data_IF_068679609893
#
_entry.id   IF_068679609893
#
_cell.length_a   1.000
_cell.length_b   1.000
_cell.length_c   1.000
_cell.angle_alpha   90.00
_cell.angle_beta   90.00
_cell.angle_gamma   90.00
#
_symmetry.space_group_name_H-M   'P 1'
#
loop_
_entity.id
_entity.type
_entity.pdbx_description
1 polymer ?
#
# COMPACT_ATOMS: atom_id res chain seq x y z
N UNK A 1 -7.61 -7.93 27.47
CA UNK A 1 -7.28 -8.00 26.00
C UNK A 1 -8.64 -7.83 25.29
N UNK A 2 -8.12 -7.26 24.29
CA UNK A 2 -9.09 -6.67 23.49
C UNK A 2 -9.61 -7.95 22.89
N UNK A 3 -11.33 -8.35 22.47
CA UNK A 3 -11.80 -9.04 22.39
C UNK A 3 -11.10 -9.28 20.64
N UNK A 4 -11.50 -10.78 20.02
CA UNK A 4 -10.84 -11.11 19.13
C UNK A 4 -11.39 -9.98 17.33
N UNK A 5 -12.68 -9.80 17.75
CA UNK A 5 -13.37 -9.07 16.84
C UNK A 5 -13.72 -7.55 17.07
N UNK A 6 -12.90 -6.96 17.87
CA UNK A 6 -12.91 -5.40 17.91
C UNK A 6 -11.77 -4.34 17.27
N UNK A 7 -12.03 -3.82 16.64
CA UNK A 7 -10.60 -2.99 16.18
C UNK A 7 -10.53 -1.77 17.08
N UNK A 8 -9.37 -1.63 17.51
CA UNK A 8 -8.54 -0.97 18.44
C UNK A 8 -9.02 0.60 18.18
N UNK A 9 -8.97 1.63 19.01
CA UNK A 9 -9.12 2.89 19.03
C UNK A 9 -7.35 3.42 18.43
N UNK A 10 -7.21 4.04 16.93
CA UNK A 10 -6.26 4.99 16.85
C UNK A 10 -6.23 6.27 16.70
N UNK A 11 -6.99 7.00 17.65
CA UNK A 11 -7.06 8.48 17.56
C UNK A 11 -5.78 8.91 18.24
N UNK A 12 -5.24 8.68 19.53
CA UNK A 12 -3.76 8.94 19.88
C UNK A 12 -2.81 8.54 19.30
N UNK A 13 -2.94 7.51 17.88
CA UNK A 13 -2.04 7.34 17.19
C UNK A 13 -0.99 8.22 15.87
N UNK A 14 0.22 8.57 16.32
CA UNK A 14 0.78 9.69 15.73
C UNK A 14 1.62 9.19 14.37
N UNK A 15 1.42 8.86 12.97
CA UNK A 15 2.14 7.98 12.18
C UNK A 15 2.63 8.93 10.98
N UNK A 16 3.64 8.43 11.12
CA UNK A 16 4.62 9.35 9.74
C UNK A 16 4.35 8.41 8.44
N UNK A 17 3.63 8.86 7.11
CA UNK A 17 4.09 8.18 5.98
C UNK A 17 5.39 9.05 4.86
N UNK A 18 6.39 7.78 4.61
CA UNK A 18 7.75 8.42 3.79
C UNK A 18 7.20 7.23 2.21
N UNK A 19 7.46 8.22 1.11
CA UNK A 19 7.42 7.12 0.05
C UNK A 19 7.29 8.27 -1.08
N UNK A 20 6.70 7.33 -1.96
CA UNK A 20 6.39 8.03 -3.28
C UNK A 20 4.60 8.09 -3.45
N UNK A 21 4.44 9.76 -3.67
CA UNK A 21 3.26 9.98 -3.93
C UNK A 21 2.95 10.29 -5.32
N UNK A 22 1.75 9.85 -5.60
CA UNK A 22 1.06 9.14 -7.19
C UNK A 22 -0.34 9.54 -7.24
N UNK A 23 -0.69 10.04 -8.14
CA UNK A 23 -1.76 10.49 -8.74
C UNK A 23 -2.27 9.75 -9.49
N UNK A 24 -3.72 9.30 -8.73
CA UNK A 24 -4.37 7.53 -9.88
C UNK A 24 -6.12 8.75 -10.14
N UNK A 25 -5.57 8.72 -11.82
CA UNK A 25 -6.59 9.36 -12.61
C UNK A 25 -7.15 8.77 -13.06
N UNK A 26 -8.61 8.85 -12.77
CA UNK A 26 -9.76 8.22 -13.33
C UNK A 26 -10.59 9.06 -14.93
N UNK A 27 -10.84 8.56 -15.35
CA UNK A 27 -11.30 9.02 -16.65
C UNK A 27 -12.51 8.11 -17.06
N UNK A 28 -13.99 8.98 -16.74
CA UNK A 28 -14.76 8.21 -17.09
C UNK A 28 -15.54 8.42 -19.01
N UNK A 29 -15.65 7.15 -19.23
CA UNK A 29 -16.20 7.68 -20.79
C UNK A 29 -17.42 6.77 -21.11
N UNK A 30 -17.97 7.20 -22.15
CA UNK A 30 -19.48 5.50 -22.84
C UNK A 30 -18.69 5.60 -24.19
N UNK A 31 -18.64 4.18 -24.57
CA UNK A 31 -18.29 3.65 -26.13
C UNK A 31 -18.87 4.62 -27.00
N UNK A 32 -18.40 5.04 -27.83
CA UNK A 32 -19.18 5.71 -28.88
C UNK A 32 -19.67 5.19 -30.23
N UNK A 33 -18.85 5.17 -31.25
CA UNK A 33 -18.62 4.93 -32.14
C UNK A 33 -17.08 4.15 -32.78
N UNK A 34 -16.89 3.49 -33.78
CA UNK A 34 -15.41 3.53 -34.50
C UNK A 34 -15.15 4.67 -35.22
N UNK A 35 -13.52 4.80 -35.05
CA UNK A 35 -13.64 5.74 -35.49
C UNK A 35 -12.89 5.89 -37.02
N UNK A 36 -13.25 6.52 -37.87
CA UNK A 36 -13.09 6.46 -39.34
C UNK A 36 -11.67 6.87 -39.68
N UNK A 37 -10.39 7.14 -38.90
CA UNK A 37 -9.18 7.63 -38.98
C UNK A 37 -8.29 6.39 -38.52
N UNK A 38 -8.40 5.66 -37.90
CA UNK A 38 -7.84 4.59 -37.50
C UNK A 38 -9.15 3.47 -36.45
N UNK A 39 -8.88 2.21 -37.09
CA UNK A 39 -9.61 0.91 -36.29
C UNK A 39 -9.16 1.03 -34.57
N UNK A 40 -10.15 1.95 -34.12
CA UNK A 40 -10.38 2.67 -32.50
C UNK A 40 -11.30 3.08 -32.11
N UNK A 41 -12.03 2.50 -30.99
CA UNK A 41 -12.76 3.05 -30.68
C UNK A 41 -13.03 4.60 -30.18
N UNK A 42 -13.93 5.85 -30.34
CA UNK A 42 -14.24 7.05 -30.16
C UNK A 42 -14.77 6.45 -28.69
N UNK A 43 -14.37 7.11 -27.50
CA UNK A 43 -15.09 7.09 -26.45
C UNK A 43 -15.61 8.73 -26.16
N UNK A 44 -16.83 8.93 -25.89
CA UNK A 44 -17.41 10.01 -25.11
C UNK A 44 -16.89 10.32 -24.11
N UNK A 45 -16.12 11.29 -23.50
CA UNK A 45 -15.99 11.87 -22.07
C UNK A 45 -17.17 11.95 -21.44
N UNK A 46 -17.57 11.62 -19.89
CA UNK A 46 -18.45 11.95 -19.32
C UNK A 46 -17.88 12.66 -17.90
N UNK A 47 -16.63 12.60 -17.42
CA UNK A 47 -16.27 13.36 -16.26
C UNK A 47 -14.76 12.98 -15.99
N UNK A 48 -14.23 13.66 -14.71
CA UNK A 48 -12.75 13.20 -14.47
C UNK A 48 -12.67 12.95 -13.37
N UNK A 49 -11.98 12.41 -12.73
CA UNK A 49 -11.74 12.36 -11.11
C UNK A 49 -9.88 12.07 -10.58
N UNK A 50 -9.26 13.15 -9.94
CA UNK A 50 -7.67 12.42 -9.70
C UNK A 50 -7.98 11.93 -7.86
N UNK A 51 -7.36 11.03 -7.86
CA UNK A 51 -7.41 10.67 -6.24
C UNK A 51 -6.02 10.67 -6.02
N UNK A 52 -5.70 10.87 -4.45
CA UNK A 52 -4.05 10.26 -3.96
C UNK A 52 -4.17 8.92 -4.00
N UNK A 53 -2.96 8.45 -5.05
CA UNK A 53 -2.35 7.24 -5.26
C UNK A 53 -1.07 6.86 -4.25
N UNK A 54 -0.26 5.60 -4.00
CA UNK A 54 1.01 5.43 -3.75
C UNK A 54 0.70 5.61 -2.36
N UNK A 55 1.84 6.66 -2.05
CA UNK A 55 2.28 6.95 -0.30
C UNK A 55 0.97 7.95 0.12
N UNK A 56 0.25 8.70 -0.83
CA UNK A 56 -0.57 9.44 -0.42
C UNK A 56 -1.99 8.56 -0.39
N UNK A 57 -2.09 7.62 -1.28
CA UNK A 57 -3.79 6.43 -0.13
C UNK A 57 -3.16 6.09 0.85
N UNK A 58 -2.03 5.15 1.35
CA UNK A 58 -1.58 5.16 2.36
C UNK A 58 -1.87 6.04 3.59
N UNK A 59 -1.23 7.10 3.53
CA UNK A 59 -1.66 8.54 4.11
C UNK A 59 -3.54 8.67 4.38
N UNK A 60 -3.87 8.64 3.22
CA UNK A 60 -5.84 8.79 3.55
C UNK A 60 -6.47 7.64 4.05
N UNK A 61 -5.62 6.29 4.55
CA UNK A 61 -6.28 5.39 4.38
C UNK A 61 -6.16 4.88 6.14
N UNK A 62 -4.42 5.72 6.60
CA UNK A 62 -4.33 5.62 8.36
C UNK A 62 -5.57 6.96 9.04
N UNK A 63 -5.29 7.89 8.28
CA UNK A 63 -6.30 9.07 8.47
C UNK A 63 -7.89 8.45 8.88
N UNK A 64 -8.50 7.83 7.59
CA UNK A 64 -9.99 7.51 7.89
C UNK A 64 -9.95 6.68 8.80
N UNK A 65 -8.91 5.43 9.16
CA UNK A 65 -9.05 4.63 10.72
C UNK A 65 -8.64 5.17 12.27
N UNK A 66 -7.95 7.02 11.52
CA UNK A 66 -8.49 7.30 13.13
C UNK A 66 -7.32 7.67 13.52
N UNK A 67 -6.27 7.88 12.59
CA UNK A 67 -4.67 8.06 13.10
C UNK A 67 -4.31 9.94 13.05
N UNK A 68 -3.79 10.01 13.69
CA UNK A 68 -2.94 11.67 13.16
C UNK A 68 -2.22 11.52 11.98
N UNK A 69 -1.92 11.96 10.71
CA UNK A 69 -0.97 11.11 9.65
C UNK A 69 -0.04 12.47 9.17
N UNK A 70 0.72 12.42 9.11
CA UNK A 70 2.12 13.35 8.35
C UNK A 70 2.85 12.82 7.12
N UNK A 71 2.44 13.17 6.33
CA UNK A 71 3.44 12.72 5.12
C UNK A 71 4.57 13.34 4.23
N UNK A 72 5.90 12.73 4.04
CA UNK A 72 6.93 13.08 3.83
C UNK A 72 7.08 12.60 2.47
N UNK A 73 7.39 13.24 1.52
CA UNK A 73 7.69 12.73 -0.20
C UNK A 73 8.15 13.97 -1.06
N UNK A 74 7.78 13.55 -2.29
CA UNK A 74 7.67 14.77 -3.01
C UNK A 74 6.58 14.77 -4.29
N UNK A 75 6.38 16.09 -4.56
CA UNK A 75 5.31 16.20 -5.92
C UNK A 75 6.11 16.99 -7.19
N UNK A 76 5.56 17.03 -8.09
CA UNK A 76 6.16 17.81 -8.57
C UNK A 76 4.98 19.50 -8.94
N UNK A 77 5.46 20.44 -9.14
CA UNK A 77 4.83 21.93 -9.12
C UNK A 77 3.51 21.85 -10.95
N UNK A 78 3.41 20.68 -11.21
CA UNK A 78 2.42 19.97 -11.82
C UNK A 78 0.46 20.51 -11.37
N UNK A 79 -0.17 19.91 -12.02
CA UNK A 79 -1.48 19.80 -12.02
C UNK A 79 -1.85 18.39 -11.03
N UNK A 80 -1.12 17.62 -11.32
CA UNK A 80 -1.47 16.12 -10.27
C UNK A 80 -0.79 16.34 -8.93
N UNK A 81 0.25 16.99 -8.79
CA UNK A 81 1.11 17.26 -7.79
C UNK A 81 -0.08 18.27 -6.90
N UNK A 82 -0.56 19.12 -7.43
CA UNK A 82 -1.12 20.13 -6.54
C UNK A 82 -2.64 19.31 -6.04
N UNK A 83 -3.24 18.46 -7.05
CA UNK A 83 -4.24 18.02 -6.72
C UNK A 83 -4.30 16.75 -5.22
N UNK A 84 -3.26 15.96 -5.15
CA UNK A 84 -2.41 15.06 -4.67
C UNK A 84 -2.83 16.17 -3.14
N UNK A 85 -1.94 17.16 -2.81
CA UNK A 85 -1.63 17.93 -2.11
C UNK A 85 -3.24 18.59 -1.50
N UNK A 86 -4.08 19.08 -2.36
CA UNK A 86 -5.18 19.71 -1.83
C UNK A 86 -5.82 18.70 -1.09
N UNK A 87 -6.04 17.19 -1.67
CA UNK A 87 -6.82 16.17 -1.27
C UNK A 87 -6.81 16.16 0.21
N UNK A 88 -5.14 16.24 0.04
CA UNK A 88 -4.31 14.99 1.48
C UNK A 88 -4.70 16.01 2.68
N UNK A 89 -4.73 17.61 2.23
CA UNK A 89 -4.89 18.70 3.25
C UNK A 89 -6.38 19.13 3.76
N UNK A 90 -7.68 18.69 2.78
CA UNK A 90 -8.93 18.57 3.03
C UNK A 90 -9.29 17.39 3.59
N UNK A 91 -8.22 16.22 3.65
CA UNK A 91 -8.47 15.28 4.76
C UNK A 91 -7.70 15.49 5.98
N UNK A 92 -7.31 16.64 6.39
CA UNK A 92 -6.40 17.09 7.37
C UNK A 92 -5.43 16.69 7.60
N UNK A 93 -4.30 15.85 6.98
CA UNK A 93 -3.05 15.20 6.38
C UNK A 93 -2.14 16.57 7.09
N UNK A 94 -1.18 16.22 7.52
CA UNK A 94 -0.19 16.96 7.87
C UNK A 94 0.87 17.08 6.42
N UNK A 95 0.99 17.19 5.79
CA UNK A 95 1.74 17.84 4.52
C UNK A 95 3.06 18.79 4.84
N UNK A 96 3.02 19.00 5.45
CA UNK A 96 4.77 20.08 5.96
C UNK A 96 5.59 19.09 5.60
N UNK A 97 5.51 17.80 5.54
CA UNK A 97 6.71 16.91 4.79
C UNK A 97 7.06 16.70 3.47
N UNK A 98 5.97 17.09 2.23
CA UNK A 98 5.90 16.93 1.37
C UNK A 98 7.13 18.18 0.63
N UNK A 99 7.64 17.85 -0.26
CA UNK A 99 8.70 18.79 -0.65
C UNK A 99 8.11 19.09 -2.52
N UNK A 100 7.66 20.54 -2.78
CA UNK A 100 7.33 20.82 -4.72
C UNK A 100 9.08 20.58 -4.94
N UNK A 101 8.92 19.90 -6.16
CA UNK A 101 9.96 20.05 -6.94
C UNK A 101 9.68 20.31 -8.23
N UNK A 102 10.98 21.39 -8.79
CA UNK A 102 11.05 21.29 -10.60
C UNK A 102 11.44 20.77 -11.31
N UNK A 103 11.28 20.45 -12.31
CA UNK A 103 11.71 19.42 -13.62
C UNK A 103 11.74 18.42 -13.46
N UNK A 104 10.85 17.83 -12.43
CA UNK A 104 10.12 16.73 -12.59
C UNK A 104 8.61 16.20 -12.64
N UNK A 105 7.76 15.41 -12.53
CA UNK A 105 6.63 14.68 -13.06
C UNK A 105 6.22 14.36 -11.90
N UNK A 106 5.01 14.58 -11.16
CA UNK A 106 4.15 13.81 -9.69
C UNK A 106 3.99 12.35 -11.11
N UNK A 107 4.21 10.99 -10.93
CA UNK A 107 3.79 10.20 -11.53
C UNK A 107 2.08 9.94 -11.26
N UNK A 108 1.42 9.56 -12.14
CA UNK A 108 0.04 9.58 -12.77
C UNK A 108 -0.22 8.30 -13.63
N UNK A 109 -1.32 7.73 -12.96
CA UNK A 109 -1.98 6.26 -13.52
C UNK A 109 -3.37 6.72 -14.17
N UNK A 110 -3.37 7.23 -15.23
CA UNK A 110 -4.81 7.53 -15.85
C UNK A 110 -5.18 6.24 -16.23
N UNK A 111 -6.66 5.89 -15.46
CA UNK A 111 -7.33 4.95 -16.16
C UNK A 111 -8.77 5.09 -16.80
N UNK A 112 -8.78 5.47 -18.16
CA UNK A 112 -10.17 5.26 -18.83
C UNK A 112 -11.11 4.04 -18.44
N UNK A 113 -12.18 3.99 -17.89
CA UNK A 113 -12.98 3.94 -17.48
C UNK A 113 -14.48 3.90 -18.42
N UNK A 114 -15.04 2.62 -18.92
CA UNK A 114 -16.09 2.67 -19.69
C UNK A 114 -17.44 1.58 -19.34
N UNK A 115 -18.81 2.33 -19.62
CA UNK A 115 -19.26 1.39 -19.55
C UNK A 115 -20.48 1.82 -20.42
N UNK A 116 -21.26 0.81 -21.20
CA UNK A 116 -22.61 0.85 -21.88
C UNK A 116 -23.67 1.06 -20.80
N UNK A 117 -25.01 1.79 -21.22
CA UNK A 117 -25.89 2.39 -20.44
C UNK A 117 -26.41 1.26 -19.13
N UNK A 118 -26.25 1.33 -18.39
CA UNK A 118 -27.19 -0.18 -16.91
C UNK A 118 -26.00 -0.74 -17.01
N UNK A 119 -24.59 -0.70 -17.65
CA UNK A 119 -23.51 -1.62 -16.99
C UNK A 119 -22.51 -1.29 -15.85
N UNK A 120 -22.14 -2.09 -15.29
CA UNK A 120 -20.28 -2.09 -14.45
C UNK A 120 -19.22 -1.30 -15.46
N UNK A 121 -18.79 -0.56 -14.33
CA UNK A 121 -17.74 0.35 -15.36
C UNK A 121 -16.30 -0.53 -15.31
N UNK A 122 -16.09 -0.52 -16.79
CA UNK A 122 -15.38 -1.71 -16.80
C UNK A 122 -13.64 -0.76 -17.46
N UNK A 123 -12.27 -1.46 -16.95
CA UNK A 123 -10.84 -0.63 -17.33
C UNK A 123 -10.91 -1.23 -18.43
N UNK A 124 -10.90 0.16 -19.56
CA UNK A 124 -10.74 0.14 -21.06
C UNK A 124 -9.10 0.20 -21.85
N UNK A 125 -8.51 1.21 -20.88
CA UNK A 125 -6.88 1.18 -20.89
C UNK A 125 -6.45 2.14 -19.37
N UNK A 126 -5.48 1.93 -19.57
CA UNK A 126 -4.34 2.49 -18.71
C UNK A 126 -2.98 3.44 -18.94
N UNK A 127 -3.04 4.45 -19.09
CA UNK A 127 -1.73 5.18 -19.50
C UNK A 127 -1.18 5.53 -18.01
N UNK A 128 0.12 5.75 -17.96
CA UNK A 128 1.08 5.98 -17.12
C UNK A 128 1.73 6.99 -17.42
N UNK A 129 1.97 8.31 -16.36
CA UNK A 129 2.67 9.12 -16.58
C UNK A 129 3.83 9.30 -15.49
N UNK A 130 5.07 8.66 -16.01
CA UNK A 130 6.24 8.74 -15.01
C UNK A 130 7.37 9.42 -15.34
N UNK A 131 8.18 9.77 -14.08
CA UNK A 131 9.40 11.09 -14.59
C UNK A 131 10.49 9.98 -15.35
N UNK A 132 10.99 10.78 -16.35
CA UNK A 132 12.16 10.49 -17.23
C UNK A 132 13.39 9.81 -15.65
N UNK A 133 13.53 10.57 -14.91
CA UNK A 133 14.69 10.57 -13.79
C UNK A 133 13.78 10.45 -12.64
N UNK A 134 14.72 9.28 -11.71
CA UNK A 134 14.42 9.40 -9.97
C UNK A 134 14.77 9.96 -9.45
N UNK A 135 14.00 10.74 -8.55
CA UNK A 135 14.18 11.47 -6.95
C UNK A 135 15.91 12.00 -6.85
N UNK A 136 16.32 12.96 -6.85
CA UNK A 136 17.99 13.37 -7.23
C UNK A 136 17.94 12.87 -5.16
N UNK A 137 19.65 12.93 -5.72
CA UNK A 137 19.65 12.33 -3.94
C UNK A 137 19.65 13.62 -3.16
N UNK A 138 20.13 14.15 -3.42
CA UNK A 138 19.86 15.73 -2.07
C UNK A 138 18.47 15.98 -2.10
N UNK A 139 17.58 15.63 -2.59
CA UNK A 139 16.24 15.63 -2.29
C UNK A 139 15.58 14.54 -1.45
N UNK A 140 16.05 13.27 -1.84
CA UNK A 140 16.20 11.98 -0.92
C UNK A 140 16.95 12.37 0.40
N UNK A 141 17.88 12.86 0.50
CA UNK A 141 18.74 13.09 1.75
C UNK A 141 18.02 14.35 2.82
N UNK A 142 17.31 15.02 2.36
CA UNK A 142 16.45 16.09 2.52
C UNK A 142 15.54 15.70 3.14
N UNK A 143 14.49 14.98 2.30
CA UNK A 143 13.31 14.10 3.16
C UNK A 143 13.91 13.28 4.11
N UNK A 144 15.19 12.41 4.21
CA UNK A 144 15.52 11.03 5.10
C UNK A 144 15.79 12.10 6.16
N UNK A 145 16.52 13.61 6.40
CA UNK A 145 16.82 14.18 7.28
C UNK A 145 15.66 14.72 8.23
N UNK A 146 14.79 15.09 7.21
CA UNK A 146 13.42 15.62 7.82
C UNK A 146 12.55 14.35 8.72
N UNK A 147 12.45 13.53 7.98
CA UNK A 147 12.08 11.90 8.95
C UNK A 147 12.94 11.28 9.99
N UNK A 148 14.36 12.04 9.78
CA UNK A 148 14.86 11.44 11.29
C UNK A 148 14.74 11.86 12.27
N UNK A 149 14.46 13.02 12.18
CA UNK A 149 13.65 14.18 13.02
C UNK A 149 12.59 13.99 13.94
N UNK A 150 11.78 13.33 13.41
CA UNK A 150 10.64 12.60 14.00
C UNK A 150 11.03 11.42 15.09
N UNK A 151 12.50 10.98 15.23
CA UNK A 151 11.99 9.84 16.00
C UNK A 151 12.11 10.14 17.49
N UNK A 152 11.09 9.43 17.94
CA UNK A 152 10.56 9.88 19.45
C UNK A 152 9.55 10.72 19.62
N UNK A 153 9.29 10.92 18.24
CA UNK A 153 8.05 12.02 17.92
C UNK A 153 6.26 11.00 17.60
N UNK A 154 6.81 10.29 16.81
CA UNK A 154 5.62 9.24 15.95
C UNK A 154 6.06 7.56 16.85
N UNK A 155 4.84 7.17 16.86
CA UNK A 155 4.26 6.10 17.35
C UNK A 155 4.77 4.42 16.28
N UNK A 156 4.29 5.28 15.05
CA UNK A 156 4.55 4.35 13.67
C UNK A 156 5.12 5.10 12.64
N UNK A 157 6.20 4.19 11.42
CA UNK A 157 6.43 4.73 10.38
C UNK A 157 5.99 3.97 9.31
N UNK A 158 5.28 4.36 8.42
CA UNK A 158 5.01 3.28 7.01
C UNK A 158 5.87 3.90 5.71
N UNK A 159 6.62 3.27 5.17
CA UNK A 159 7.32 3.83 3.72
C UNK A 159 6.38 2.97 3.19
N UNK A 160 6.37 3.69 1.60
CA UNK A 160 6.08 3.38 1.10
C UNK A 160 6.52 3.52 -0.27
N UNK A 161 6.83 2.47 -1.20
CA UNK A 161 7.52 2.16 -2.34
C UNK A 161 7.15 2.21 -3.72
N UNK A 162 7.17 3.32 -4.37
CA UNK A 162 6.98 2.93 -6.00
C UNK A 162 7.60 2.83 -7.03
N UNK A 163 8.53 3.04 -6.57
CA UNK A 163 10.00 2.76 -7.63
C UNK A 163 10.22 4.09 -8.26
N UNK A 164 9.62 5.40 -7.55
CA UNK A 164 10.28 6.32 -8.16
C UNK A 164 11.54 7.38 -7.69
N UNK A 165 12.32 6.39 -6.86
CA UNK A 165 13.63 6.46 -6.11
C UNK A 165 13.54 7.51 -4.70
N UNK A 166 12.17 7.88 -4.34
CA UNK A 166 12.43 8.39 -3.14
C UNK A 166 12.82 7.61 -1.72
N UNK A 167 12.69 6.26 -1.96
CA UNK A 167 12.48 4.57 -0.72
C UNK A 167 14.26 4.82 -1.07
N UNK A 168 14.50 4.58 -0.07
CA UNK A 168 16.67 4.15 -0.56
C UNK A 168 17.45 4.55 0.70
N UNK A 169 18.40 4.29 0.70
CA UNK A 169 19.76 3.42 1.98
C UNK A 169 19.22 5.02 2.56
N UNK A 170 19.23 5.98 2.42
CA UNK A 170 18.70 7.12 3.40
C UNK A 170 17.51 7.48 3.91
N UNK A 171 16.34 6.86 3.63
CA UNK A 171 15.36 6.71 4.11
C UNK A 171 15.35 5.35 5.01
N UNK A 172 16.27 4.30 4.34
CA UNK A 172 16.46 3.03 5.45
C UNK A 172 17.11 3.70 7.07
N UNK A 173 17.95 4.46 6.98
CA UNK A 173 18.72 4.81 8.11
C UNK A 173 18.11 5.51 8.66
N UNK A 174 16.86 6.09 8.52
CA UNK A 174 16.31 7.46 9.44
C UNK A 174 15.06 6.43 9.97
N UNK A 175 14.78 5.33 9.28
CA UNK A 175 13.74 4.35 9.14
C UNK A 175 14.34 3.52 11.25
N UNK A 176 15.39 2.91 10.42
CA UNK A 176 16.67 2.53 11.78
C UNK A 176 16.55 3.32 12.88
N UNK A 177 16.78 4.72 12.84
CA UNK A 177 16.51 5.66 13.97
C UNK A 177 15.34 5.88 14.23
N UNK A 178 14.44 5.61 13.64
CA UNK A 178 12.89 5.79 14.52
C UNK A 178 12.30 4.88 15.10
N UNK A 179 13.30 3.68 14.42
CA UNK A 179 12.51 2.22 14.86
C UNK A 179 13.64 2.03 16.57
N UNK A 180 14.92 2.70 16.75
CA UNK A 180 15.54 2.43 17.65
C UNK A 180 14.87 3.49 18.88
N UNK A 181 14.04 4.44 18.26
CA UNK A 181 13.02 5.14 19.10
C UNK A 181 11.92 4.80 19.76
N UNK A 182 11.64 3.57 19.53
CA UNK A 182 10.59 2.55 19.57
C UNK A 182 9.36 2.87 18.95
N UNK A 183 9.59 3.56 17.78
CA UNK A 183 8.41 3.41 16.57
C UNK A 183 8.09 2.09 16.04
N UNK A 184 6.90 1.77 15.47
CA UNK A 184 6.73 0.61 14.55
C UNK A 184 7.29 0.72 13.33
N UNK A 185 8.19 0.19 12.19
CA UNK A 185 8.39 1.00 10.97
C UNK A 185 7.74 -0.37 9.99
N UNK A 186 7.26 -0.04 9.50
CA UNK A 186 6.21 -1.02 8.34
C UNK A 186 6.84 -0.82 6.58
N UNK A 187 7.22 -0.94 5.96
CA UNK A 187 7.42 -0.95 4.47
C UNK A 187 6.85 -2.17 3.69
N UNK A 188 6.17 -1.17 2.44
CA UNK A 188 5.33 -1.34 1.56
C UNK A 188 6.07 -1.42 -0.04
N UNK A 189 6.96 -2.65 0.06
CA UNK A 189 8.04 -2.65 -0.73
C UNK A 189 8.17 -2.44 -2.63
N UNK A 190 8.76 -1.91 -3.45
CA UNK A 190 8.89 -1.84 -4.75
C UNK A 190 9.77 -2.98 -5.62
N UNK A 191 10.42 -3.27 -5.13
CA UNK A 191 11.91 -4.22 -4.93
C UNK A 191 12.63 -4.62 -4.47
N UNK A 192 13.97 -4.44 -4.72
CA UNK A 192 14.85 -4.90 -3.61
C UNK A 192 14.90 -3.77 -2.11
N UNK A 193 14.58 -4.77 -0.83
CA UNK A 193 14.66 -4.11 0.28
C UNK A 193 15.74 -4.45 1.16
N UNK A 194 16.75 -4.99 0.62
CA UNK A 194 17.73 -5.42 1.46
C UNK A 194 18.52 -4.16 2.37
N UNK A 195 18.23 -2.72 2.22
CA UNK A 195 18.49 -1.78 2.99
C UNK A 195 17.85 -1.40 4.63
N UNK A 196 16.49 -2.43 4.23
CA UNK A 196 15.70 -2.03 5.47
C UNK A 196 15.57 -3.65 6.10
N UNK A 197 17.20 -3.77 6.64
CA UNK A 197 17.34 -5.20 7.74
C UNK A 197 16.89 -4.45 8.99
N UNK A 198 16.15 -5.87 9.31
CA UNK A 198 16.01 -5.85 11.08
C UNK A 198 14.64 -4.35 11.79
N UNK A 199 13.77 -4.24 10.25
CA UNK A 199 12.84 -3.39 10.46
C UNK A 199 11.55 -4.51 10.67
N UNK A 200 10.65 -3.73 11.37
CA UNK A 200 9.27 -3.85 12.19
C UNK A 200 8.34 -4.95 10.99
N UNK A 201 8.25 -4.52 10.27
CA UNK A 201 8.13 -5.87 8.88
C UNK A 201 7.80 -5.13 7.42
N UNK A 202 7.65 -6.05 6.50
CA UNK A 202 7.82 -5.73 5.36
C UNK A 202 6.42 -6.18 4.47
N UNK A 203 5.89 -5.70 3.69
CA UNK A 203 4.31 -6.54 3.28
C UNK A 203 5.15 -6.29 1.39
N UNK A 204 5.95 -7.64 1.22
CA UNK A 204 5.37 -7.67 -0.10
C UNK A 204 4.77 -8.09 -0.70
N UNK A 205 4.32 -8.37 -2.06
CA UNK A 205 3.53 -8.93 -2.91
C UNK A 205 4.32 -10.40 -3.77
N UNK A 206 3.74 -11.63 -4.19
CA UNK A 206 4.47 -12.30 -4.58
C UNK A 206 6.09 -11.97 -6.08
N UNK A 207 5.31 -11.26 -6.25
CA UNK A 207 6.78 -10.20 -7.76
C UNK A 207 7.53 -9.70 -6.73
N UNK A 208 7.31 -8.67 -5.56
CA UNK A 208 8.02 -8.26 -5.37
C UNK A 208 9.00 -9.70 -3.95
N UNK A 209 8.58 -10.72 -3.89
CA UNK A 209 9.07 -11.31 -2.96
C UNK A 209 10.15 -12.30 -3.49
N UNK A 210 10.18 -12.06 -5.02
CA UNK A 210 10.51 -12.92 -6.14
C UNK A 210 11.93 -12.27 -6.22
N UNK A 211 11.39 -11.01 -6.59
CA UNK A 211 12.83 -9.81 -7.23
C UNK A 211 13.62 -10.04 -5.47
N UNK A 212 13.73 -9.68 -4.57
CA UNK A 212 14.23 -10.10 -3.61
C UNK A 212 15.14 -11.19 -2.97
N UNK A 213 14.14 -12.15 -3.64
CA UNK A 213 15.31 -13.55 -3.36
C UNK A 213 15.16 -14.30 -5.25
N UNK A 214 15.34 -13.81 -5.69
CA UNK A 214 15.87 -13.71 -7.08
C UNK A 214 15.34 -15.02 -7.99
N UNK A 215 13.69 -15.62 -7.45
CA UNK A 215 13.05 -16.50 -7.69
C UNK A 215 11.85 -16.17 -8.61
N UNK A 216 11.84 -16.79 -10.07
CA UNK A 216 10.27 -16.26 -10.39
C UNK A 216 9.38 -16.75 -9.81
N UNK A 217 8.07 -15.35 -10.01
CA UNK A 217 6.75 -15.92 -9.41
C UNK A 217 5.96 -17.32 -9.39
N UNK A 218 6.53 -18.04 -10.56
CA UNK A 218 6.01 -19.22 -10.84
C UNK A 218 6.65 -20.44 -10.12
N UNK A 219 7.79 -19.79 -9.56
CA UNK A 219 8.32 -20.94 -8.56
C UNK A 219 7.93 -20.63 -6.93
N UNK A 220 7.41 -19.58 -6.39
CA UNK A 220 6.41 -19.20 -5.62
C UNK A 220 5.10 -19.77 -5.39
N UNK A 221 4.26 -20.00 -6.00
CA UNK A 221 3.04 -20.66 -6.51
C UNK A 221 2.83 -21.55 -5.50
N UNK A 222 3.48 -22.48 -5.07
CA UNK A 222 3.72 -23.97 -3.76
C UNK A 222 4.16 -22.98 -2.60
N UNK A 223 2.90 -23.54 -1.48
CA UNK A 223 3.26 -22.79 0.09
C UNK A 223 4.89 -23.46 0.34
N UNK A 224 5.19 -24.45 0.22
CA UNK A 224 6.83 -24.52 0.54
C UNK A 224 7.73 -23.62 -0.19
N UNK A 225 8.11 -24.03 -1.15
CA UNK A 225 8.64 -22.76 -2.31
C UNK A 225 8.43 -21.36 -1.44
N UNK A 226 7.22 -20.66 -1.07
CA UNK A 226 7.14 -19.60 -0.65
C UNK A 226 7.41 -19.63 0.86
N UNK A 227 7.69 -20.20 1.77
CA UNK A 227 8.00 -20.29 3.04
C UNK A 227 9.81 -20.42 3.21
N UNK A 228 9.82 -21.48 2.04
CA UNK A 228 11.79 -21.21 1.85
C UNK A 228 11.90 -19.72 1.51
N UNK A 229 11.40 -19.45 0.89
CA UNK A 229 11.34 -17.77 0.05
C UNK A 229 11.76 -16.56 1.78
N UNK A 230 10.19 -17.04 2.14
CA UNK A 230 10.47 -16.09 3.34
C UNK A 230 11.52 -16.79 4.53
N UNK A 231 11.36 -17.56 4.57
CA UNK A 231 12.63 -18.17 5.66
C UNK A 231 13.99 -17.71 5.42
N UNK A 232 14.41 -17.31 3.99
CA UNK A 232 15.77 -16.92 3.13
C UNK A 232 15.95 -15.62 4.17
N UNK A 233 14.57 -14.69 3.86
CA UNK A 233 14.81 -13.27 3.81
C UNK A 233 15.03 -12.92 5.82
N UNK A 234 13.84 -13.82 6.20
CA UNK A 234 14.39 -13.71 7.78
C UNK A 234 15.19 -13.83 8.19
N UNK A 235 16.31 -15.04 8.01
CA UNK A 235 17.51 -15.23 8.60
C UNK A 235 18.85 -14.63 8.19
N UNK A 236 18.93 -13.82 6.74
CA UNK A 236 19.43 -12.84 6.64
C UNK A 236 19.33 -11.43 7.24
N UNK A 237 19.01 -11.39 8.19
CA UNK A 237 19.14 -10.21 9.03
C UNK A 237 17.84 -9.39 8.30
N UNK A 238 16.66 -9.96 8.39
CA UNK A 238 15.41 -9.52 7.34
C UNK A 238 14.64 -8.80 8.28
N UNK A 239 13.45 -8.47 7.89
CA UNK A 239 12.51 -8.04 8.85
C UNK A 239 11.71 -8.98 10.28
N UNK A 240 11.50 -8.30 11.22
CA UNK A 240 10.97 -9.47 12.24
C UNK A 240 9.62 -9.49 11.88
N UNK A 241 8.67 -9.65 10.86
CA UNK A 241 7.68 -9.90 10.11
C UNK A 241 7.54 -9.76 8.80
N UNK A 242 7.43 -11.19 7.94
CA UNK A 242 6.85 -10.78 6.88
C UNK A 242 5.61 -11.25 6.27
N UNK A 243 4.73 -10.36 5.96
CA UNK A 243 3.12 -10.48 5.45
C UNK A 243 3.31 -10.44 4.05
N UNK A 244 3.20 -11.27 3.04
CA UNK A 244 3.29 -11.40 1.50
C UNK A 244 1.69 -11.61 1.64
N UNK A 245 1.62 -10.92 0.12
CA UNK A 245 0.10 -10.86 0.28
C UNK A 245 -0.32 -11.50 -1.40
N UNK A 246 -0.93 -12.17 -1.65
CA UNK A 246 -1.49 -13.01 -2.76
C UNK A 246 -2.17 -12.72 -3.20
N UNK A 247 -2.70 -11.52 -3.48
CA UNK A 247 -4.23 -11.02 -4.05
C UNK A 247 -5.17 -11.93 -3.59
N UNK A 248 -5.97 -12.75 -4.35
CA UNK A 248 -7.18 -13.38 -4.15
C UNK A 248 -7.04 -14.45 -3.07
N UNK A 249 -5.79 -14.72 -3.26
CA UNK A 249 -5.12 -15.99 -2.30
C UNK A 249 -5.12 -15.33 -0.90
N UNK A 250 -4.99 -14.42 -0.79
CA UNK A 250 -4.94 -13.26 0.89
C UNK A 250 -4.00 -13.22 1.61
N UNK A 251 -3.38 -13.58 2.51
CA UNK A 251 -2.19 -13.86 3.32
C UNK A 251 -1.20 -14.43 4.16
N UNK A 252 -0.28 -14.61 3.71
CA UNK A 252 0.70 -15.48 4.75
C UNK A 252 1.34 -14.46 5.44
N UNK A 253 1.70 -14.68 6.69
CA UNK A 253 2.46 -14.18 7.30
C UNK A 253 3.35 -14.78 8.42
N UNK A 254 4.89 -14.51 8.17
CA UNK A 254 6.03 -15.10 8.82
C UNK A 254 6.52 -14.37 9.33
N UNK A 255 7.46 -15.33 10.39
CA UNK A 255 8.01 -14.86 11.40
C UNK A 255 9.31 -15.80 11.92
N UNK A 256 10.32 -15.70 12.93
CA UNK A 256 11.15 -16.51 13.02
C UNK A 256 10.60 -17.88 14.12
N UNK A 257 9.85 -17.81 14.48
CA UNK A 257 8.84 -18.46 15.54
C UNK A 257 8.02 -19.26 14.59
N UNK A 258 7.25 -18.31 13.38
CA UNK A 258 6.24 -18.95 12.68
C UNK A 258 6.87 -19.79 11.33
N UNK A 259 8.33 -20.29 10.92
CA UNK A 259 8.35 -20.35 9.37
C UNK A 259 7.83 -20.86 8.31
N UNK A 260 6.73 -21.55 8.98
CA UNK A 260 5.82 -22.42 8.04
C UNK A 260 4.86 -21.31 7.89
N UNK A 261 4.80 -19.78 8.41
CA UNK A 261 3.66 -19.22 8.22
C UNK A 261 2.33 -19.06 8.56
N UNK A 262 1.54 -18.39 9.20
CA UNK A 262 0.27 -18.52 9.56
C UNK A 262 -0.55 -17.45 8.26
N UNK A 263 -1.82 -18.45 7.92
CA UNK A 263 -2.47 -17.93 6.75
C UNK A 263 -3.84 -17.38 7.07
N UNK A 264 -4.13 -16.31 6.14
CA UNK A 264 -5.53 -16.15 6.23
C UNK A 264 -6.25 -16.00 4.40
N UNK A 265 -7.50 -15.89 4.08
CA UNK A 265 -8.01 -16.16 3.26
C UNK A 265 -8.46 -14.75 2.80
N UNK A 266 -8.60 -14.38 2.01
CA UNK A 266 -9.06 -13.23 1.22
C UNK A 266 -10.35 -12.85 1.83
N UNK A 267 -10.25 -11.58 2.30
CA UNK A 267 -11.54 -10.95 3.15
C UNK A 267 -12.31 -10.12 1.42
N UNK A 268 -13.82 -10.15 1.47
CA UNK A 268 -14.50 -9.55 0.63
C UNK A 268 -15.44 -10.61 0.40
N UNK A 269 -16.06 -9.96 -0.47
CA UNK A 269 -17.50 -10.47 -1.50
C UNK A 269 -16.67 -11.43 -2.76
N UNK A 270 -17.71 -12.71 -3.27
CA UNK A 270 -17.27 -13.09 -4.29
C UNK A 270 -17.19 -11.96 -5.67
N UNK A 271 -16.97 -10.58 -5.90
CA UNK A 271 -17.31 -10.01 -6.51
C UNK A 271 -16.62 -8.99 -6.65
N UNK A 272 -15.09 -8.97 -6.64
CA UNK A 272 -14.51 -8.19 -6.49
C UNK A 272 -14.81 -6.64 -7.71
N UNK A 273 -14.83 -5.38 -6.99
CA UNK A 273 -15.12 -4.07 -8.10
C UNK A 273 -14.09 -3.95 -8.79
N UNK A 274 -12.75 -3.42 -7.74
CA UNK A 274 -11.60 -2.69 -7.87
C UNK A 274 -10.74 -3.41 -6.89
N UNK A 275 -9.40 -3.90 -7.90
CA UNK A 275 -8.28 -3.85 -6.59
C UNK A 275 -7.15 -3.04 -6.20
N UNK A 276 -7.80 -1.53 -6.78
CA UNK A 276 -6.75 -0.55 -7.10
C UNK A 276 -6.89 -0.27 -5.21
N UNK A 277 -5.49 0.30 -4.73
CA UNK A 277 -5.44 0.68 -3.08
C UNK A 277 -5.54 -0.56 -2.27
N UNK A 278 -5.79 -1.97 -2.48
CA UNK A 278 -6.00 -2.57 -1.90
C UNK A 278 -4.64 -2.72 -0.80
N UNK A 279 -3.42 -2.75 -1.73
CA UNK A 279 -2.13 -3.43 -1.14
C UNK A 279 -1.88 -2.17 0.26
N UNK A 280 -2.04 -0.69 -0.09
CA UNK A 280 -1.55 0.70 0.22
C UNK A 280 -2.71 0.52 1.51
N UNK A 281 -4.12 0.23 1.64
CA UNK A 281 -4.82 0.47 2.41
C UNK A 281 -4.17 -1.07 3.77
N UNK A 282 -3.74 -1.91 3.35
CA UNK A 282 -3.34 -3.26 4.20
C UNK A 282 -2.18 -2.89 4.64
N UNK A 283 -1.73 -2.21 4.02
CA UNK A 283 -0.31 -1.82 4.70
C UNK A 283 -0.52 -0.52 5.74
N UNK A 284 -1.29 0.46 5.75
CA UNK A 284 -1.96 0.97 6.62
C UNK A 284 -2.71 0.54 7.77
N UNK A 285 -3.55 -0.46 7.27
CA UNK A 285 -4.27 -1.13 8.37
C UNK A 285 -3.16 -2.25 9.62
N UNK A 286 -2.17 -2.49 8.96
CA UNK A 286 -1.27 -3.31 9.40
C UNK A 286 -0.36 -2.28 9.87
N UNK A 287 0.04 -1.32 9.47
CA UNK A 287 0.93 -0.55 10.39
C UNK A 287 0.25 -0.07 11.95
N UNK A 288 -1.05 0.50 11.80
CA UNK A 288 -1.67 0.78 12.77
C UNK A 288 -1.73 -0.10 13.73
N UNK A 289 -2.69 -1.66 13.43
CA UNK A 289 -2.50 -2.52 14.38
C UNK A 289 -1.00 -2.72 15.24
N UNK A 290 -0.04 -2.94 14.21
CA UNK A 290 0.72 -3.16 14.82
C UNK A 290 1.13 -1.88 16.05
N UNK A 291 0.70 -0.73 15.74
CA UNK A 291 1.76 0.39 16.52
C UNK A 291 0.60 0.27 17.71
N UNK A 292 -0.66 -0.24 17.34
CA UNK A 292 -1.54 -0.59 18.75
C UNK A 292 -1.75 -1.81 19.46
N UNK A 293 -0.21 -2.37 19.30
CA UNK A 293 0.42 -3.61 20.01
C UNK A 293 -0.19 -5.13 19.86
N UNK A 294 -1.03 -4.94 18.53
CA UNK A 294 -1.80 -6.23 17.68
C UNK A 294 -0.55 -7.06 17.95
N UNK A 295 -0.90 -8.51 18.23
CA UNK A 295 0.19 -9.68 17.35
C UNK A 295 -0.20 -9.65 16.17
N UNK A 296 0.90 -10.25 15.76
CA UNK A 296 1.00 -10.32 13.99
C UNK A 296 -0.27 -10.84 13.35
N UNK A 297 -1.06 -12.00 13.86
CA UNK A 297 -1.95 -12.86 13.41
C UNK A 297 -3.38 -11.96 13.22
N UNK A 298 -3.07 -11.32 14.29
CA UNK A 298 -4.36 -10.18 14.24
C UNK A 298 -4.61 -9.20 13.71
N UNK A 299 -3.43 -8.37 13.44
CA UNK A 299 -2.65 -7.26 12.66
C UNK A 299 -3.25 -7.45 11.52
N UNK A 300 -2.74 -9.20 10.71
CA UNK A 300 -3.06 -9.49 9.48
C UNK A 300 -4.30 -9.61 8.92
N UNK A 301 -5.21 -10.34 10.23
CA UNK A 301 -6.69 -10.44 10.17
C UNK A 301 -7.35 -8.92 9.66
N UNK A 302 -7.01 -8.20 10.58
CA UNK A 302 -7.43 -6.67 10.61
C UNK A 302 -7.00 -6.02 9.06
N UNK A 303 -5.70 -5.78 8.40
CA UNK A 303 -5.02 -5.69 6.94
C UNK A 303 -5.98 -6.42 6.24
N UNK A 304 -6.21 -7.45 6.24
CA UNK A 304 -7.33 -8.29 5.36
C UNK A 304 -8.22 -7.81 5.02
N UNK A 305 -9.40 -7.69 6.43
CA UNK A 305 -10.31 -7.12 6.62
C UNK A 305 -10.75 -5.43 6.09
N UNK A 306 -9.25 -4.63 6.11
CA UNK A 306 -9.61 -3.44 5.81
C UNK A 306 -9.60 -3.60 4.10
N UNK A 307 -8.35 -4.62 3.02
CA UNK A 307 -7.75 -4.47 2.03
C UNK A 307 -9.70 -5.33 1.45
N UNK A 308 -9.96 -6.36 2.10
CA UNK A 308 -11.50 -6.65 1.39
C UNK A 308 -12.91 -5.68 1.50
N UNK A 309 -12.64 -4.25 2.15
CA UNK A 309 -13.54 -3.81 2.30
C UNK A 309 -13.40 -2.40 0.99
N UNK A 310 -11.91 -2.28 0.79
CA UNK A 310 -11.76 -1.26 -0.40
C UNK A 310 -12.26 -2.02 -1.68
N UNK A 311 -11.88 -3.24 -1.97
CA UNK A 311 -11.65 -4.06 -3.07
C UNK A 311 -13.21 -4.22 -3.91
N UNK A 312 -14.35 -3.56 -3.06
CA UNK A 312 -15.55 -3.51 -3.19
C UNK A 312 -16.10 -2.34 -3.71
N UNK A 313 -15.19 -1.01 -3.61
CA UNK A 313 -15.32 0.17 -4.45
C UNK A 313 -14.91 0.29 -5.39
N UNK A 314 -15.53 1.22 -5.93
CA UNK A 314 -14.72 1.71 -7.68
C UNK A 314 -13.68 2.87 -7.42
N UNK A 315 -12.59 2.29 -7.46
CA UNK A 315 -11.53 3.34 -7.82
C UNK A 315 -10.39 3.73 -6.24
N UNK A 316 -9.64 4.25 -6.19
CA UNK A 316 -8.54 3.75 -5.25
C UNK A 316 -9.59 5.23 -4.54
N UNK A 317 -10.44 4.27 -3.27
CA UNK A 317 -11.28 5.00 -2.01
C UNK A 317 -10.25 4.43 -0.70
N UNK A 318 -10.50 5.53 0.35
CA UNK A 318 -9.66 4.57 1.68
C UNK A 318 -11.16 4.27 2.31
N UNK A 319 -10.04 3.48 3.42
CA UNK A 319 -11.45 2.28 4.07
C UNK A 319 -12.19 3.18 5.72
N UNK A 320 -12.91 3.38 5.52
CA UNK A 320 -13.88 3.93 6.60
C UNK A 320 -13.64 3.12 7.99
N UNK A 321 -13.34 3.59 8.72
CA UNK A 321 -13.50 3.21 10.05
C UNK A 321 -14.33 2.52 10.31
N UNK A 322 -15.54 2.71 9.95
CA UNK A 322 -16.94 2.40 10.24
C UNK A 322 -17.24 1.19 9.74
N UNK A 323 -16.66 1.26 8.33
CA UNK A 323 -17.04 0.22 7.35
C UNK A 323 -16.08 -1.09 8.07
N UNK A 324 -14.83 -1.13 8.29
CA UNK A 324 -13.99 -1.85 8.85
C UNK A 324 -14.48 -2.76 10.04
N UNK A 325 -15.09 -1.50 10.75
CA UNK A 325 -16.02 -2.17 12.00
C UNK A 325 -16.87 -3.35 12.13
N UNK A 326 -17.78 -3.18 10.82
CA UNK A 326 -18.90 -3.58 10.42
C UNK A 326 -18.18 -5.38 9.93
N UNK A 327 -17.23 -5.14 8.88
CA UNK A 327 -16.61 -5.96 7.63
C UNK A 327 -15.54 -7.07 9.07
N UNK A 328 -15.08 -6.45 10.05
CA UNK A 328 -14.39 -7.57 10.82
C UNK A 328 -14.69 -8.06 11.26
N UNK A 329 -15.72 -8.48 11.80
CA UNK A 329 -16.62 -10.02 12.24
C UNK A 329 -16.70 -10.80 11.91
N UNK A 330 -16.93 -10.94 10.52
CA UNK A 330 -17.06 -11.72 9.36
C UNK A 330 -15.99 -12.23 8.76
N UNK A 331 -14.66 -11.12 8.80
CA UNK A 331 -13.44 -11.77 8.10
C UNK A 331 -13.08 -12.91 8.44
N UNK A 332 -12.42 -13.55 7.52
CA UNK A 332 -11.60 -14.43 7.86
C UNK A 332 -10.71 -14.96 8.82
N UNK A 333 -10.73 -15.63 9.44
CA UNK A 333 -9.54 -16.28 10.61
C UNK A 333 -8.16 -16.62 10.28
N UNK A 334 -7.81 -16.27 10.84
CA UNK A 334 -5.92 -17.14 10.43
C UNK A 334 -5.84 -18.10 10.80
N UNK A 335 -5.36 -19.10 10.00
CA UNK A 335 -5.04 -20.53 10.39
C UNK A 335 -3.66 -20.78 10.32
N UNK A 336 -3.19 -22.22 11.18
CA UNK A 336 -1.67 -22.63 10.48
C UNK A 336 -1.76 -22.87 9.27
N UNK A 337 -1.06 -23.37 8.60
CA UNK A 337 -0.97 -24.13 7.47
C UNK A 337 -1.37 -25.51 7.43
N UNK A 338 -2.06 -26.03 7.39
CA UNK A 338 -2.77 -27.48 6.76
C UNK A 338 -3.20 -27.56 5.30
N UNK A 339 -2.34 -27.46 4.59
CA UNK A 339 -2.17 -27.52 3.22
C UNK A 339 -3.12 -26.34 2.25
N UNK A 340 -2.26 -25.77 1.66
CA UNK A 340 -3.28 -24.41 0.96
C UNK A 340 -4.05 -24.79 -0.72
N UNK A 341 -4.97 -24.03 -0.20
CA UNK A 341 -5.35 -23.93 -1.35
C UNK A 341 -4.66 -23.90 -2.76
N UNK A 342 -4.57 -24.06 -3.58
CA UNK A 342 -3.60 -23.26 -5.26
C UNK A 342 -4.05 -22.61 -5.56
N UNK A 343 -3.41 -21.34 -5.84
CA UNK A 343 -3.18 -20.32 -5.98
C UNK A 343 -3.78 -20.61 -7.22
N UNK A 344 -4.89 -20.31 -8.00
CA UNK A 344 -5.71 -19.68 -9.25
C UNK A 344 -4.98 -18.69 -9.83
N UNK A 345 -4.35 -18.78 -11.13
CA UNK A 345 -3.80 -17.40 -12.00
C UNK A 345 -4.90 -17.00 -12.15
#
# INVERSE_FOLDING_TARGET
>A
MLTPNVVPDFTGLRVAVVGDLVADHYLFARPGRLSREAPVMVLRHCGEEVCPGGAASAALNLWNLGAQTLVLGVVAKDFNGREVLRQLEQGQIDVSGVMPIDDWVTPCKTRILGSDSGRTMQQLLRIDREPDVLVRTEVRSAIAKKLASLAGSIDALLISDHGYGLVGPEVAKAAHEIQEAGAVCVLDPRGDFSAFRGISAVLPNLRELGMATHRQVEDLMSHAALAEAARELLCRNGPEKLLVTLGNGGMVLFTRDEPQGITVRAAGEQAVIDVSGAGETAAAAFTLALAAGLEGPRAMRLANAAAGVVVMESGTAPCPLSRLRSALPNAPQPSQVSQPAPVRG
#
